data_IF_442430947751
#
_entry.id   IF_442430947751
#
_cell.length_a   1.000
_cell.length_b   1.000
_cell.length_c   1.000
_cell.angle_alpha   90.00
_cell.angle_beta   90.00
_cell.angle_gamma   90.00
#
_symmetry.space_group_name_H-M   'P 1'
#
loop_
_entity.id
_entity.type
_entity.pdbx_description
1 polymer ?
#
# COMPACT_ATOMS: atom_id res chain seq x y z
N UNK A 1 66.66 31.59 -75.10
CA UNK A 1 67.02 30.10 -75.31
C UNK A 1 66.16 29.56 -74.38
N UNK A 2 65.07 28.99 -75.39
CA UNK A 2 64.70 27.41 -75.45
C UNK A 2 64.25 26.28 -73.94
N UNK A 3 63.32 26.11 -74.18
CA UNK A 3 62.58 25.05 -74.58
C UNK A 3 61.33 24.69 -74.08
N UNK A 4 60.37 24.47 -75.24
CA UNK A 4 59.30 23.96 -74.81
C UNK A 4 59.35 22.78 -74.68
N UNK A 5 58.40 21.98 -73.61
CA UNK A 5 58.25 20.43 -73.88
C UNK A 5 56.71 20.26 -73.52
N UNK A 6 55.68 19.70 -74.03
CA UNK A 6 54.35 19.12 -73.92
C UNK A 6 54.11 17.94 -72.94
N UNK A 7 52.95 17.87 -72.51
CA UNK A 7 52.97 16.62 -71.92
C UNK A 7 51.59 16.96 -71.63
N UNK A 8 50.85 15.75 -72.42
CA UNK A 8 49.54 15.55 -72.52
C UNK A 8 48.53 15.11 -71.60
N UNK A 9 47.39 15.50 -71.10
CA UNK A 9 45.93 15.38 -69.95
C UNK A 9 45.83 14.09 -70.33
N UNK A 10 46.00 13.47 -69.02
CA UNK A 10 44.92 11.57 -68.95
C UNK A 10 43.69 12.15 -67.92
N UNK A 11 42.95 12.57 -68.25
CA UNK A 11 41.78 12.28 -67.18
C UNK A 11 41.41 11.41 -66.55
N UNK A 12 41.12 11.19 -65.40
CA UNK A 12 40.47 10.39 -64.84
C UNK A 12 39.52 10.29 -64.21
N UNK A 13 38.59 10.01 -64.49
CA UNK A 13 36.45 9.92 -64.10
C UNK A 13 36.54 9.52 -62.08
N UNK A 14 37.00 9.72 -61.39
CA UNK A 14 36.46 9.37 -60.59
C UNK A 14 35.04 9.27 -60.62
N UNK A 15 34.28 7.80 -60.69
CA UNK A 15 33.39 7.19 -60.22
C UNK A 15 32.92 7.09 -58.60
N UNK A 16 32.20 8.12 -58.13
CA UNK A 16 31.34 7.95 -56.92
C UNK A 16 30.49 6.77 -56.39
N UNK A 17 30.77 5.88 -55.95
CA UNK A 17 29.78 5.12 -55.85
C UNK A 17 29.46 5.34 -54.13
N UNK A 18 28.06 6.00 -53.82
CA UNK A 18 27.53 6.25 -52.78
C UNK A 18 26.89 4.63 -52.33
N UNK A 19 27.85 4.09 -51.21
CA UNK A 19 27.55 3.31 -50.80
C UNK A 19 26.37 3.52 -49.82
N UNK A 20 24.66 3.29 -49.52
CA UNK A 20 23.49 3.50 -49.15
C UNK A 20 23.86 2.15 -48.16
N UNK A 21 24.61 2.80 -46.83
CA UNK A 21 23.84 1.54 -45.76
C UNK A 21 22.86 1.75 -45.52
N UNK A 22 21.94 0.93 -45.78
CA UNK A 22 20.88 0.63 -45.05
C UNK A 22 21.19 0.44 -43.91
N UNK A 23 20.83 1.17 -42.67
CA UNK A 23 20.56 0.72 -41.30
C UNK A 23 19.19 0.10 -41.49
N UNK A 24 19.12 -1.04 -41.01
CA UNK A 24 18.14 -1.69 -40.48
C UNK A 24 17.62 -1.53 -39.05
N UNK A 25 17.29 -0.74 -38.87
CA UNK A 25 16.18 -0.05 -37.57
C UNK A 25 15.87 -1.88 -36.92
N UNK A 26 16.49 -2.70 -36.44
CA UNK A 26 15.52 -4.01 -35.63
C UNK A 26 15.09 -2.81 -34.88
N UNK A 27 13.45 -2.88 -34.48
CA UNK A 27 12.29 -2.72 -34.13
C UNK A 27 12.81 -3.80 -32.74
N UNK A 28 13.42 -3.63 -31.81
CA UNK A 28 13.36 -4.87 -30.64
C UNK A 28 11.87 -5.03 -30.61
N UNK A 29 11.55 -6.09 -30.12
CA UNK A 29 10.26 -6.66 -30.36
C UNK A 29 9.51 -5.86 -28.81
N UNK A 30 8.49 -4.84 -28.80
CA UNK A 30 8.03 -4.65 -27.44
C UNK A 30 8.06 -5.44 -26.75
N UNK A 31 8.68 -5.36 -25.48
CA UNK A 31 8.36 -6.77 -24.27
C UNK A 31 7.24 -6.48 -23.68
N UNK A 32 6.41 -7.20 -23.88
CA UNK A 32 5.10 -7.79 -23.56
C UNK A 32 5.02 -7.48 -22.13
N UNK A 33 4.30 -6.76 -21.40
CA UNK A 33 4.02 -5.67 -20.40
C UNK A 33 2.42 -6.04 -20.11
N UNK A 34 1.80 -7.33 -19.76
CA UNK A 34 0.67 -7.38 -19.23
C UNK A 34 0.24 -6.39 -18.36
N UNK A 35 0.98 -6.48 -17.06
CA UNK A 35 0.65 -6.16 -15.71
C UNK A 35 0.68 -4.61 -15.96
N UNK A 36 1.26 -4.06 -16.75
CA UNK A 36 1.30 -2.75 -17.31
C UNK A 36 -0.10 -2.46 -17.72
N UNK A 37 -0.01 -3.21 -19.03
CA UNK A 37 -1.28 -2.84 -19.96
C UNK A 37 -3.19 -3.07 -19.02
N UNK A 38 -2.84 -4.05 -17.92
CA UNK A 38 -3.99 -4.34 -17.37
C UNK A 38 -4.13 -3.01 -16.31
N UNK A 39 -3.35 -2.64 -15.13
CA UNK A 39 -2.85 -1.30 -14.71
C UNK A 39 -3.57 -0.16 -15.75
N UNK A 40 -3.06 0.10 -16.51
CA UNK A 40 -3.61 1.15 -17.48
C UNK A 40 -5.18 0.59 -17.70
N UNK A 41 -5.64 -0.60 -18.08
CA UNK A 41 -6.88 -0.90 -18.25
C UNK A 41 -7.90 -0.14 -17.26
N UNK A 42 -7.36 -0.76 -15.82
CA UNK A 42 -8.18 -0.01 -14.81
C UNK A 42 -7.89 1.58 -14.28
N UNK A 43 -7.17 2.33 -14.93
CA UNK A 43 -6.78 3.36 -14.62
C UNK A 43 -7.88 4.36 -15.55
N UNK A 44 -8.02 3.38 -17.38
CA UNK A 44 -9.12 3.94 -17.97
C UNK A 44 -10.41 3.66 -17.10
N UNK A 45 -10.76 2.59 -16.63
CA UNK A 45 -11.84 2.18 -15.78
C UNK A 45 -12.42 3.39 -15.27
N UNK A 46 -11.31 3.79 -14.08
CA UNK A 46 -11.25 4.86 -12.92
C UNK A 46 -11.59 6.12 -13.55
N UNK A 47 -11.00 6.59 -14.31
CA UNK A 47 -11.27 7.95 -15.31
C UNK A 47 -12.84 8.04 -15.78
N UNK A 48 -13.18 6.77 -16.11
CA UNK A 48 -14.85 6.77 -16.49
C UNK A 48 -15.92 6.74 -15.78
N UNK A 49 -15.09 6.79 -14.29
CA UNK A 49 -16.41 6.91 -13.36
C UNK A 49 -15.67 8.50 -12.63
N UNK A 50 -15.00 9.25 -12.82
CA UNK A 50 -14.87 10.59 -12.58
C UNK A 50 -15.70 11.32 -12.34
N UNK A 51 -15.87 12.37 -10.88
CA UNK A 51 -16.80 13.43 -11.31
C UNK A 51 -15.82 14.89 -10.98
N UNK A 52 -15.94 15.46 -12.17
CA UNK A 52 -15.67 16.66 -12.25
C UNK A 52 -16.67 17.92 -11.84
N UNK A 53 -16.02 18.96 -10.83
CA UNK A 53 -16.06 20.35 -10.20
C UNK A 53 -15.13 21.24 -10.27
N UNK A 54 -15.80 22.48 -9.65
CA UNK A 54 -14.86 23.60 -9.71
C UNK A 54 -13.78 23.61 -8.70
N UNK A 55 -13.64 22.41 -7.88
CA UNK A 55 -12.21 21.71 -7.14
C UNK A 55 -11.00 21.32 -7.36
N UNK A 56 -11.75 20.04 -8.58
CA UNK A 56 -10.96 19.25 -8.83
C UNK A 56 -11.93 18.30 -9.39
N UNK A 57 -10.99 16.77 -9.78
CA UNK A 57 -11.70 15.61 -9.93
C UNK A 57 -11.74 14.50 -8.50
N UNK A 58 -12.56 13.67 -8.43
CA UNK A 58 -13.14 13.11 -7.60
C UNK A 58 -13.99 12.03 -8.17
N UNK A 59 -13.89 10.32 -7.05
CA UNK A 59 -14.13 9.51 -7.77
C UNK A 59 -15.06 8.98 -6.65
N UNK A 60 -16.34 8.59 -7.01
CA UNK A 60 -17.40 7.96 -6.17
C UNK A 60 -16.39 6.49 -5.85
N UNK A 61 -16.33 5.93 -4.70
CA UNK A 61 -16.10 4.43 -4.17
C UNK A 61 -16.85 3.34 -5.02
N UNK A 62 -18.35 3.66 -4.96
CA UNK A 62 -19.15 3.31 -5.78
C UNK A 62 -19.32 4.04 -7.02
N UNK A 63 -18.75 3.30 -7.61
CA UNK A 63 -19.31 4.69 -9.60
C UNK A 63 -20.11 4.76 -9.87
N UNK A 64 -21.40 4.17 -9.51
CA UNK A 64 -22.89 4.57 -9.89
C UNK A 64 -23.62 5.31 -8.72
N UNK A 65 -23.07 5.57 -7.37
CA UNK A 65 -23.44 6.35 -6.39
C UNK A 65 -22.49 7.64 -6.24
N UNK A 66 -22.83 8.27 -6.37
CA UNK A 66 -21.91 9.89 -6.10
C UNK A 66 -22.00 10.31 -5.07
N UNK A 67 -22.69 9.75 -4.22
CA UNK A 67 -22.94 10.02 -2.30
C UNK A 67 -21.84 9.30 -1.94
N UNK A 68 -21.49 8.19 -2.81
CA UNK A 68 -20.33 7.39 -2.25
C UNK A 68 -18.82 8.33 -2.76
N UNK A 69 -18.40 9.24 -2.95
CA UNK A 69 -17.49 10.20 -2.58
C UNK A 69 -17.17 10.17 -1.65
N UNK A 70 -15.96 9.57 -1.10
CA UNK A 70 -15.20 9.60 0.14
C UNK A 70 -13.77 10.62 0.47
N UNK A 71 -13.17 11.03 1.20
CA UNK A 71 -12.52 11.67 1.36
C UNK A 71 -11.38 10.69 2.81
N UNK A 72 -11.44 9.90 2.23
CA UNK A 72 -10.33 8.55 3.17
C UNK A 72 -9.92 7.70 2.08
N UNK A 73 -8.74 7.22 2.95
CA UNK A 73 -7.30 6.27 2.02
C UNK A 73 -8.17 5.45 1.64
N UNK A 74 -9.11 4.46 2.57
CA UNK A 74 -9.57 3.49 2.38
C UNK A 74 -9.84 2.69 1.16
N UNK A 75 -11.13 3.73 0.54
CA UNK A 75 -12.45 3.31 -0.59
C UNK A 75 -12.57 4.96 -1.79
N UNK A 76 -11.47 6.07 -1.26
CA UNK A 76 -12.19 7.13 -1.44
C UNK A 76 -11.14 8.18 -2.24
N UNK A 77 -10.98 8.90 -2.66
CA UNK A 77 -10.29 9.87 -3.85
C UNK A 77 -8.87 10.04 -3.25
N UNK A 78 -7.94 10.00 -1.98
CA UNK A 78 -6.96 10.07 -1.45
C UNK A 78 -6.41 8.82 -2.54
N UNK A 79 -6.34 7.70 -1.83
CA UNK A 79 -6.46 6.22 -2.40
C UNK A 79 -6.01 6.57 -3.98
N UNK A 80 -6.93 7.20 -4.90
CA UNK A 80 -7.39 7.07 -6.24
C UNK A 80 -6.07 8.19 -6.68
N UNK A 81 -5.80 9.26 -5.78
CA UNK A 81 -4.69 10.69 -5.71
C UNK A 81 -3.56 9.25 -5.83
N UNK A 82 -2.98 8.63 -5.17
CA UNK A 82 -1.91 7.51 -4.91
C UNK A 82 -1.90 6.60 -5.99
N UNK A 83 -2.52 6.68 -6.33
CA UNK A 83 -2.67 5.22 -7.55
C UNK A 83 -2.18 6.21 -9.01
N UNK A 84 -2.53 7.11 -9.05
CA UNK A 84 -2.16 7.88 -10.49
C UNK A 84 -0.53 8.71 -10.31
N UNK A 85 -0.63 8.80 -8.89
CA UNK A 85 1.18 8.50 -8.79
C UNK A 85 2.06 7.88 -8.90
N UNK A 86 1.50 6.71 -8.63
CA UNK A 86 2.39 5.21 -8.64
C UNK A 86 2.29 5.23 -10.31
N UNK A 87 0.92 5.23 -11.19
CA UNK A 87 1.08 5.11 -12.61
C UNK A 87 1.62 6.00 -13.34
N UNK A 88 1.74 7.17 -12.83
CA UNK A 88 2.91 8.44 -13.18
C UNK A 88 4.47 7.64 -13.33
N UNK A 89 4.99 7.51 -11.88
CA UNK A 89 6.00 6.92 -11.65
C UNK A 89 6.58 5.99 -12.99
N UNK A 90 5.58 4.95 -13.00
CA UNK A 90 5.63 3.51 -13.79
C UNK A 90 5.90 3.62 -15.11
N UNK A 91 5.49 5.19 -15.60
CA UNK A 91 4.82 5.35 -17.12
C UNK A 91 5.46 6.52 -17.50
N UNK A 92 6.29 7.39 -16.94
CA UNK A 92 6.80 8.90 -17.03
C UNK A 92 5.45 9.88 -17.92
N UNK A 93 3.93 8.94 -17.79
CA UNK A 93 3.23 9.89 -18.72
C UNK A 93 2.37 10.78 -18.03
N UNK A 94 2.46 12.55 -18.32
CA UNK A 94 2.03 13.48 -17.69
C UNK A 94 0.28 13.04 -17.62
N UNK A 95 -0.07 12.80 -18.36
CA UNK A 95 -1.70 12.62 -18.14
C UNK A 95 -2.40 12.11 -16.91
N UNK A 96 -1.21 10.78 -16.47
CA UNK A 96 -1.20 10.18 -14.65
C UNK A 96 -0.89 11.43 -13.53
N UNK A 97 0.17 12.00 -13.64
CA UNK A 97 0.31 13.00 -12.91
C UNK A 97 -1.25 14.37 -12.85
N UNK A 98 -1.87 14.62 -13.70
CA UNK A 98 -2.56 15.87 -14.58
C UNK A 98 -3.87 15.03 -13.15
N UNK A 99 -4.02 13.82 -13.34
CA UNK A 99 -5.18 13.83 -12.82
C UNK A 99 -5.26 13.32 -11.37
N UNK A 100 -4.09 13.20 -11.05
CA UNK A 100 -3.44 12.95 -9.64
C UNK A 100 -3.37 14.36 -8.75
N UNK A 101 -2.97 15.26 -9.87
CA UNK A 101 -2.98 16.97 -9.35
C UNK A 101 -4.79 17.67 -9.12
N UNK A 102 -5.57 17.28 -10.34
CA UNK A 102 -6.59 17.46 -10.20
C UNK A 102 -7.29 16.67 -8.82
N UNK A 103 -6.94 15.59 -8.51
CA UNK A 103 -7.67 14.70 -7.36
C UNK A 103 -7.15 15.23 -6.44
N UNK A 104 -5.95 15.84 -5.99
CA UNK A 104 -5.39 16.62 -4.69
C UNK A 104 -5.62 17.96 -4.60
N UNK A 105 -5.75 18.95 -5.47
CA UNK A 105 -7.20 19.95 -5.27
C UNK A 105 -8.60 19.87 -4.97
N UNK A 106 -9.31 18.58 -5.51
CA UNK A 106 -10.40 18.48 -4.60
C UNK A 106 -9.73 18.13 -3.52
N UNK A 107 -9.07 17.21 -3.20
CA UNK A 107 -8.33 17.12 -1.54
C UNK A 107 -8.11 18.39 -0.66
N UNK A 108 -7.44 19.39 -1.29
CA UNK A 108 -7.67 20.41 -0.57
C UNK A 108 -8.63 21.63 0.01
N UNK A 109 -9.77 20.96 -1.46
CA UNK A 109 -10.64 21.95 -0.99
C UNK A 109 -11.69 21.94 0.01
N UNK A 110 -11.68 20.40 0.03
CA UNK A 110 -12.67 19.47 0.91
C UNK A 110 -12.06 18.52 2.21
N UNK A 111 -10.32 18.75 2.50
CA UNK A 111 -9.87 18.34 4.07
C UNK A 111 -10.30 19.26 5.06
N UNK A 112 -11.02 20.39 4.76
CA UNK A 112 -11.45 21.12 6.13
C UNK A 112 -12.70 20.39 6.50
N UNK A 113 -13.84 19.99 6.02
CA UNK A 113 -15.11 18.65 6.05
C UNK A 113 -14.40 17.04 6.77
N UNK A 114 -13.12 17.06 6.91
CA UNK A 114 -12.62 15.44 7.12
C UNK A 114 -12.61 15.67 8.65
N UNK A 115 -13.24 14.84 9.44
CA UNK A 115 -12.69 14.61 10.71
C UNK A 115 -12.45 13.04 11.00
N UNK A 116 -11.93 13.44 12.52
CA UNK A 116 -10.53 12.24 12.71
C UNK A 116 -9.72 12.46 12.27
N UNK A 117 -8.31 11.66 12.93
CA UNK A 117 -6.92 11.79 13.01
C UNK A 117 -6.55 10.27 11.65
N UNK A 118 -7.33 9.69 11.92
CA UNK A 118 -6.82 7.69 11.66
C UNK A 118 -6.21 8.06 9.92
N UNK A 119 -5.73 6.89 9.84
CA UNK A 119 -4.62 6.66 8.88
C UNK A 119 -5.26 6.33 7.43
N UNK A 120 -6.31 5.34 7.51
CA UNK A 120 -7.01 4.90 6.41
C UNK A 120 -8.65 5.57 6.41
N UNK A 121 -8.90 5.84 7.81
CA UNK A 121 -10.41 6.72 7.54
C UNK A 121 -10.38 7.82 8.62
N UNK A 122 -9.30 8.96 7.86
CA UNK A 122 -9.54 10.09 8.21
C UNK A 122 -8.03 10.98 8.11
N UNK A 123 -8.02 11.81 8.81
CA UNK A 123 -7.26 13.21 8.34
C UNK A 123 -5.53 12.63 7.86
N UNK A 124 -5.21 11.84 8.28
CA UNK A 124 -3.61 11.31 8.17
C UNK A 124 -3.55 10.95 6.90
N UNK A 125 -4.46 10.11 5.94
CA UNK A 125 -4.94 9.77 4.71
C UNK A 125 -4.87 10.23 3.62
N UNK A 126 -5.58 12.22 4.24
CA UNK A 126 -5.96 12.92 3.27
C UNK A 126 -4.27 13.47 3.23
N UNK A 127 -3.86 13.88 3.82
CA UNK A 127 -2.17 14.31 4.42
C UNK A 127 -1.23 13.78 3.87
N UNK A 128 -1.10 12.67 3.65
CA UNK A 128 -0.20 11.33 3.20
C UNK A 128 -0.53 11.49 1.52
N UNK A 129 -1.57 11.28 1.26
CA UNK A 129 -1.67 11.74 -0.58
C UNK A 129 -1.59 13.21 -1.03
N UNK A 130 -1.61 14.21 -0.08
CA UNK A 130 -1.23 15.47 -0.13
C UNK A 130 0.58 15.86 0.04
N UNK A 131 1.03 14.73 0.43
CA UNK A 131 2.33 15.10 0.76
C UNK A 131 3.30 14.09 -0.36
N UNK A 132 2.38 13.01 -0.72
CA UNK A 132 2.91 12.28 -2.23
C UNK A 132 2.59 13.20 -3.78
N UNK A 133 1.59 13.89 -3.79
CA UNK A 133 1.36 14.73 -4.56
C UNK A 133 2.20 15.75 -4.82
N UNK A 134 2.57 16.64 -3.77
CA UNK A 134 3.83 17.26 -3.56
C UNK A 134 5.03 16.52 -4.28
N UNK A 135 5.60 15.75 -3.50
CA UNK A 135 6.46 15.14 -3.86
C UNK A 135 6.51 14.44 -5.47
N UNK A 136 5.38 14.63 -5.80
CA UNK A 136 5.07 14.01 -7.56
C UNK A 136 5.47 15.04 -8.51
N UNK A 137 4.57 16.10 -7.75
CA UNK A 137 4.94 17.74 -8.73
C UNK A 137 5.41 18.52 -8.55
N UNK A 138 6.12 18.77 -7.43
CA UNK A 138 6.70 20.07 -6.91
C UNK A 138 5.67 21.26 -6.58
N UNK A 139 4.67 20.87 -6.28
CA UNK A 139 3.74 21.94 -6.57
C UNK A 139 3.16 22.16 -4.60
N UNK A 140 3.82 23.67 -4.35
CA UNK A 140 3.76 23.74 -3.38
C UNK A 140 2.79 23.80 -2.44
N UNK A 141 1.22 24.13 -3.26
CA UNK A 141 0.39 24.33 -2.50
C UNK A 141 -0.42 22.64 -1.23
N UNK A 142 0.32 21.63 -2.13
CA UNK A 142 -0.05 20.50 -1.62
C UNK A 142 0.86 20.14 -0.63
N UNK A 143 1.97 20.89 -0.31
CA UNK A 143 3.03 20.55 0.61
C UNK A 143 2.62 21.43 1.78
N UNK A 144 1.88 22.74 2.02
CA UNK A 144 1.18 23.28 2.59
C UNK A 144 -0.40 22.83 3.12
N UNK A 145 -1.13 22.10 2.26
CA UNK A 145 -1.88 21.48 2.43
C UNK A 145 -1.91 19.83 3.79
N UNK A 146 -1.06 19.52 3.47
CA UNK A 146 -0.12 18.92 4.46
C UNK A 146 0.43 18.87 5.69
N UNK A 147 1.16 20.30 5.70
CA UNK A 147 1.04 20.92 6.86
C UNK A 147 0.02 21.42 7.95
N UNK A 148 -0.80 21.67 6.90
CA UNK A 148 -2.44 22.23 7.74
C UNK A 148 -3.00 21.25 8.73
N UNK A 149 -2.71 19.84 7.22
CA UNK A 149 -3.98 18.49 8.07
C UNK A 149 -3.13 18.50 9.27
N UNK A 150 -1.57 18.62 9.30
CA UNK A 150 -0.37 18.17 10.67
C UNK A 150 -0.63 18.68 11.64
N UNK A 151 -0.95 20.13 11.19
CA UNK A 151 -1.61 21.00 12.59
C UNK A 151 -3.08 20.80 12.96
N UNK A 152 -4.14 20.46 12.33
CA UNK A 152 -5.10 20.31 12.66
C UNK A 152 -5.03 18.93 13.52
N UNK A 153 -4.35 17.94 13.30
CA UNK A 153 -3.76 16.08 14.25
C UNK A 153 -3.58 16.69 15.74
N UNK A 154 -2.92 17.67 15.31
CA UNK A 154 -2.19 17.95 16.24
C UNK A 154 -2.95 18.95 17.59
N UNK A 155 -3.84 19.76 16.85
CA UNK A 155 -4.42 20.24 17.84
C UNK A 155 -5.84 19.64 18.23
N UNK A 156 -5.89 18.44 17.30
CA UNK A 156 -6.87 17.56 18.42
C UNK A 156 -6.75 16.71 19.00
N UNK A 157 -5.18 16.44 19.01
CA UNK A 157 -4.56 15.08 19.94
C UNK A 157 -5.42 15.78 21.72
N UNK A 158 -5.75 14.85 22.23
CA UNK A 158 -6.63 15.08 23.62
C UNK A 158 -5.53 14.23 24.69
N UNK A 159 -5.02 15.11 25.89
CA UNK A 159 -4.22 14.47 26.65
C UNK A 159 -5.12 13.45 27.44
N UNK A 160 -4.43 12.03 27.27
CA UNK A 160 -5.30 11.41 27.87
C UNK A 160 -4.42 10.30 28.70
N UNK A 161 -4.52 9.72 30.17
CA UNK A 161 -3.45 9.13 30.89
C UNK A 161 -2.20 9.30 30.56
N UNK A 162 -1.42 8.31 29.92
CA UNK A 162 0.40 8.27 30.15
C UNK A 162 0.43 9.01 29.14
N UNK A 163 -0.55 9.76 28.03
CA UNK A 163 -0.06 9.89 27.17
C UNK A 163 -0.96 10.80 26.00
N UNK A 164 -1.38 10.67 24.89
CA UNK A 164 -2.51 11.26 24.65
C UNK A 164 -3.38 10.42 23.55
N UNK A 165 -4.60 10.56 22.61
CA UNK A 165 -5.65 9.95 21.77
C UNK A 165 -6.02 11.04 21.09
N UNK A 166 -6.80 10.48 19.52
CA UNK A 166 -7.65 11.11 19.07
C UNK A 166 -9.18 10.39 19.15
N UNK A 167 -9.92 10.00 20.13
CA UNK A 167 -10.57 9.44 20.46
C UNK A 167 -10.53 7.82 21.02
N UNK A 168 -11.55 6.68 21.28
CA UNK A 168 -11.29 5.81 21.75
C UNK A 168 -10.62 4.32 20.90
N UNK A 169 -10.36 4.70 19.86
CA UNK A 169 -10.18 3.93 18.67
C UNK A 169 -8.59 3.59 19.07
N UNK A 170 -8.32 2.47 19.23
CA UNK A 170 -6.83 2.20 19.04
C UNK A 170 -5.88 1.73 17.89
N UNK A 171 -6.66 1.32 16.77
CA UNK A 171 -6.26 1.14 15.69
C UNK A 171 -5.19 1.13 14.38
N UNK A 172 -4.89 0.89 13.53
CA UNK A 172 -4.35 0.68 12.64
C UNK A 172 -5.31 1.83 11.06
N UNK A 173 -6.63 1.35 11.11
CA UNK A 173 -7.53 2.16 10.19
C UNK A 173 -7.57 3.71 10.57
N UNK A 174 -8.56 3.64 12.02
CA UNK A 174 -9.10 4.94 12.61
C UNK A 174 -8.25 5.29 13.71
N UNK A 175 -7.68 4.44 14.23
CA UNK A 175 -6.86 4.85 15.72
C UNK A 175 -5.81 5.85 15.50
N UNK A 176 -5.39 5.45 16.58
CA UNK A 176 -3.95 6.23 17.56
C UNK A 176 -2.86 5.51 17.02
N UNK A 177 -2.87 3.73 16.80
CA UNK A 177 -1.48 3.44 16.06
C UNK A 177 -1.65 3.72 14.21
N UNK A 178 -2.61 4.13 13.83
CA UNK A 178 -2.70 4.19 12.12
C UNK A 178 -1.92 5.98 12.53
N UNK A 179 -2.60 6.34 13.73
CA UNK A 179 -2.08 8.34 13.46
C UNK A 179 -0.50 7.91 13.69
N UNK A 180 -0.43 7.26 14.77
CA UNK A 180 1.00 7.53 14.87
C UNK A 180 2.16 7.27 14.02
N UNK A 181 2.01 6.05 13.14
CA UNK A 181 2.69 5.66 11.91
C UNK A 181 2.31 6.92 10.76
N UNK A 182 1.27 7.55 10.50
CA UNK A 182 1.48 8.88 9.79
C UNK A 182 2.55 9.69 10.54
N UNK A 183 2.65 10.19 11.81
CA UNK A 183 3.19 10.98 12.51
C UNK A 183 4.94 10.48 12.25
N UNK A 184 5.03 9.07 12.48
CA UNK A 184 6.35 9.04 11.98
C UNK A 184 6.87 9.26 10.49
N UNK A 185 6.22 8.85 9.63
CA UNK A 185 6.44 9.40 8.18
C UNK A 185 6.34 10.68 8.12
N UNK A 186 5.48 11.75 9.03
CA UNK A 186 5.83 13.42 8.99
C UNK A 186 7.33 13.60 9.11
N UNK A 187 7.66 12.83 10.64
CA UNK A 187 8.92 13.00 11.26
C UNK A 187 9.96 12.98 10.01
N UNK A 188 9.68 11.61 9.40
CA UNK A 188 10.73 11.31 7.89
C UNK A 188 10.98 12.54 7.31
N UNK A 189 9.70 12.74 6.83
CA UNK A 189 9.73 13.99 5.46
C UNK A 189 10.00 15.05 6.04
N UNK A 190 9.35 15.69 6.75
CA UNK A 190 9.79 16.97 7.66
C UNK A 190 11.09 17.35 8.18
N UNK A 191 11.83 16.18 9.44
CA UNK A 191 12.51 16.12 9.90
C UNK A 191 12.41 17.00 11.43
N UNK A 192 11.15 17.33 11.48
CA UNK A 192 10.63 18.05 12.57
C UNK A 192 10.42 16.98 13.96
N UNK A 193 11.36 17.18 14.73
CA UNK A 193 11.07 16.43 15.83
C UNK A 193 10.17 16.48 16.55
N UNK A 194 8.94 17.64 16.42
CA UNK A 194 7.34 17.62 17.06
C UNK A 194 6.34 16.51 16.88
N UNK A 195 6.36 16.16 15.71
CA UNK A 195 5.98 14.50 15.07
C UNK A 195 6.25 13.42 15.53
N UNK A 196 7.41 13.19 16.35
CA UNK A 196 8.00 11.71 16.41
C UNK A 196 7.73 12.24 17.88
N UNK A 197 7.57 13.48 18.68
CA UNK A 197 7.38 12.87 19.83
C UNK A 197 5.58 13.02 20.04
N UNK A 198 5.05 13.66 19.15
CA UNK A 198 3.38 13.16 19.29
C UNK A 198 2.96 11.71 19.22
N UNK A 199 4.13 11.19 17.82
CA UNK A 199 3.73 9.90 17.91
C UNK A 199 4.42 8.78 19.13
N UNK A 200 5.57 9.46 19.87
CA UNK A 200 5.89 8.71 20.87
C UNK A 200 4.61 8.82 22.19
N UNK A 201 4.16 9.63 22.10
CA UNK A 201 3.05 10.12 23.59
C UNK A 201 2.28 9.05 23.42
N UNK A 202 1.41 8.70 21.91
CA UNK A 202 0.20 8.37 21.22
C UNK A 202 0.42 6.83 21.52
N UNK A 203 2.10 6.57 21.58
CA UNK A 203 2.79 5.13 21.71
C UNK A 203 2.40 4.73 22.94
N UNK A 204 2.59 5.80 24.26
CA UNK A 204 2.72 5.95 25.75
C UNK A 204 1.51 5.08 25.81
N UNK A 205 0.74 6.00 25.76
CA UNK A 205 -1.22 5.99 25.78
C UNK A 205 -1.45 4.33 25.15
N UNK A 206 -1.17 3.60 24.07
CA UNK A 206 -1.37 2.52 23.46
C UNK A 206 -0.64 1.20 24.67
N UNK A 207 0.36 2.04 25.29
CA UNK A 207 1.31 0.67 26.27
C UNK A 207 0.14 0.84 27.80
N UNK A 208 -0.31 1.75 28.07
CA UNK A 208 -1.04 1.91 29.11
C UNK A 208 -2.50 0.91 28.47
N UNK A 209 -2.90 1.39 27.41
CA UNK A 209 -3.83 0.36 27.56
C UNK A 209 -3.65 -0.80 27.10
N UNK A 210 -2.73 -1.83 27.13
CA UNK A 210 -2.45 -3.00 27.12
C UNK A 210 -2.80 -3.67 27.88
N UNK A 211 -3.59 -4.71 27.88
CA UNK A 211 -4.17 -5.57 29.23
C UNK A 211 -3.62 -6.98 28.59
N UNK A 212 -2.96 -7.37 29.86
CA UNK A 212 -2.00 -8.64 30.18
C UNK A 212 -3.17 -10.21 29.92
N UNK A 213 -2.53 -10.95 28.93
CA UNK A 213 -3.48 -12.45 28.61
C UNK A 213 -1.86 -13.19 28.54
N UNK A 214 -2.30 -14.22 29.04
CA UNK A 214 -1.05 -15.48 28.54
C UNK A 214 0.12 -15.39 28.54
N UNK A 215 0.92 -14.27 29.43
CA UNK A 215 2.23 -14.10 29.65
C UNK A 215 2.97 -12.45 28.34
N UNK A 216 1.74 -12.20 27.76
CA UNK A 216 1.92 -11.02 26.88
C UNK A 216 0.66 -9.70 26.76
N UNK A 217 0.49 -9.16 25.90
CA UNK A 217 -0.32 -7.73 25.94
C UNK A 217 -1.04 -7.93 24.86
N UNK A 218 -2.09 -7.60 25.26
CA UNK A 218 -3.52 -7.28 23.70
C UNK A 218 -3.56 -6.27 23.53
N UNK A 219 -4.59 -5.90 22.79
CA UNK A 219 -5.35 -4.57 22.68
C UNK A 219 -6.68 -4.86 22.08
N UNK A 220 -8.08 -4.08 22.16
CA UNK A 220 -8.90 -4.48 21.55
C UNK A 220 -9.21 -3.08 20.83
N UNK A 221 -9.72 -2.80 19.45
CA UNK A 221 -10.26 -1.71 18.89
C UNK A 221 -10.62 -0.78 19.60
N UNK A 222 -11.44 -0.82 20.50
CA UNK A 222 -11.43 0.22 21.71
C UNK A 222 -11.54 -0.27 22.74
N UNK A 223 -11.11 0.34 23.98
CA UNK A 223 -11.08 -0.20 25.38
C UNK A 223 -12.16 -1.14 25.64
N UNK A 224 -13.47 -0.67 25.07
CA UNK A 224 -14.50 -1.23 26.19
C UNK A 224 -15.26 -1.93 24.90
N UNK A 225 -14.56 -2.87 23.17
CA UNK A 225 -15.09 -3.28 22.81
C UNK A 225 -14.89 -4.49 23.19
N UNK A 226 -16.22 -5.31 22.63
CA UNK A 226 -16.42 -6.85 23.63
C UNK A 226 -15.75 -7.96 22.37
N UNK A 227 -15.84 -7.38 21.19
CA UNK A 227 -15.06 -8.42 20.63
C UNK A 227 -13.57 -8.22 20.21
N UNK A 228 -12.53 -8.65 20.20
CA UNK A 228 -11.14 -8.44 20.29
C UNK A 228 -10.65 -9.12 18.55
N UNK A 229 -9.94 -9.03 18.15
CA UNK A 229 -9.54 -8.73 16.22
C UNK A 229 -7.85 -9.21 17.12
N UNK A 230 -7.05 -10.11 16.55
CA UNK A 230 -5.83 -9.89 17.05
C UNK A 230 -5.09 -9.57 16.05
N UNK A 231 -5.48 -9.49 15.27
CA UNK A 231 -4.62 -9.23 13.56
C UNK A 231 -4.10 -7.25 13.61
N UNK A 232 -3.99 -7.37 12.17
CA UNK A 232 -3.45 -6.15 12.11
C UNK A 232 -4.02 -4.74 11.76
N UNK A 233 -4.93 -4.92 10.98
CA UNK A 233 -6.44 -3.79 10.96
C UNK A 233 -6.66 -3.23 12.24
N UNK A 234 -7.23 -3.77 13.28
CA UNK A 234 -7.89 -3.21 14.50
C UNK A 234 -7.36 -4.39 15.74
N UNK A 235 -6.38 -4.55 15.77
CA UNK A 235 -5.60 -5.39 16.81
C UNK A 235 -4.31 -5.39 17.19
N UNK A 236 -4.26 -6.33 18.33
CA UNK A 236 -2.96 -6.44 18.92
C UNK A 236 -1.10 -6.12 17.64
N UNK A 237 -1.34 -6.85 16.37
CA UNK A 237 -0.30 -7.35 15.77
C UNK A 237 -0.25 -5.61 14.91
N UNK A 238 -1.37 -5.18 14.34
CA UNK A 238 -1.35 -3.30 14.12
C UNK A 238 -0.53 -2.66 15.26
N UNK A 239 -1.16 -2.53 16.43
CA UNK A 239 -0.84 -1.48 17.13
C UNK A 239 1.18 -2.14 18.14
N UNK A 240 1.33 -3.48 17.90
CA UNK A 240 2.48 -4.17 18.28
C UNK A 240 3.20 -3.36 17.28
N UNK A 241 3.05 -3.29 15.44
CA UNK A 241 3.69 -2.93 14.70
C UNK A 241 4.19 -1.50 14.77
N UNK A 242 2.87 -0.54 15.39
CA UNK A 242 3.50 0.57 15.53
C UNK A 242 4.30 0.72 16.73
N UNK A 243 4.44 0.26 17.65
CA UNK A 243 5.00 0.46 18.62
C UNK A 243 6.46 0.06 18.73
N UNK A 244 6.97 -1.32 17.63
CA UNK A 244 8.39 -1.42 17.02
C UNK A 244 8.59 -0.72 15.90
N UNK A 245 7.75 0.15 15.35
CA UNK A 245 8.18 0.94 14.35
C UNK A 245 8.69 2.34 15.05
N UNK A 246 8.05 2.65 16.38
CA UNK A 246 8.45 4.11 17.35
C UNK A 246 9.97 3.46 17.80
N UNK A 247 9.97 2.37 18.65
CA UNK A 247 11.05 2.02 19.00
C UNK A 247 12.42 2.12 18.03
N UNK A 248 11.73 1.26 16.87
CA UNK A 248 13.13 1.83 15.25
C UNK A 248 13.53 3.40 14.88
N UNK A 249 12.52 4.16 15.48
CA UNK A 249 12.75 5.60 15.29
C UNK A 249 13.39 6.20 16.86
N UNK A 250 12.86 6.19 17.64
CA UNK A 250 13.08 7.15 19.23
C UNK A 250 13.88 5.74 20.15
N UNK A 251 14.87 4.74 19.51
CA UNK A 251 15.32 3.76 20.64
C UNK A 251 14.91 3.69 22.09
N UNK A 252 13.42 4.44 22.21
CA UNK A 252 13.32 3.87 23.62
C UNK A 252 12.63 2.71 23.85
N UNK A 253 13.43 1.76 24.74
CA UNK A 253 13.14 -0.22 24.77
C UNK A 253 11.63 -0.25 25.22
N UNK A 254 10.72 0.55 26.04
CA UNK A 254 9.30 0.27 26.61
C UNK A 254 8.42 0.10 25.45
N UNK A 255 8.47 0.88 23.85
CA UNK A 255 7.87 0.31 22.44
C UNK A 255 8.80 -0.52 22.09
N UNK A 256 9.35 -1.25 22.23
CA UNK A 256 10.43 -2.35 22.14
C UNK A 256 9.74 -4.00 23.02
N UNK A 257 9.82 -3.78 24.04
CA UNK A 257 8.86 -4.22 25.40
C UNK A 257 7.57 -5.20 24.93
N UNK A 258 6.67 -3.84 24.78
CA UNK A 258 5.37 -3.84 24.79
C UNK A 258 4.96 -4.33 23.39
N UNK A 259 5.42 -4.30 22.39
CA UNK A 259 5.39 -4.53 20.70
C UNK A 259 5.75 -6.39 21.27
N UNK A 260 7.05 -6.54 21.95
CA UNK A 260 7.25 -8.45 22.15
C UNK A 260 6.28 -8.85 22.86
N UNK A 261 5.78 -8.38 23.93
CA UNK A 261 5.01 -8.87 24.70
C UNK A 261 3.07 -8.81 23.75
N UNK A 262 2.95 -7.84 23.02
CA UNK A 262 1.50 -8.31 21.75
C UNK A 262 2.34 -9.63 20.89
N UNK A 263 3.53 -9.69 20.79
CA UNK A 263 3.62 -10.82 19.75
C UNK A 263 3.82 -12.40 20.90
N UNK A 264 4.05 -12.16 22.29
CA UNK A 264 3.91 -13.29 22.74
C UNK A 264 2.67 -13.64 22.65
N UNK A 265 1.39 -12.97 23.41
CA UNK A 265 0.22 -13.23 23.07
C UNK A 265 -0.07 -13.54 21.88
N UNK A 266 0.16 -13.16 20.52
CA UNK A 266 -0.16 -13.75 19.62
C UNK A 266 0.14 -15.14 19.01
N UNK A 267 1.50 -15.26 19.46
CA UNK A 267 2.16 -16.68 19.55
C UNK A 267 1.70 -17.37 20.29
N UNK A 268 1.41 -17.12 21.58
CA UNK A 268 0.60 -17.60 22.40
C UNK A 268 -1.24 -18.56 22.04
N UNK A 269 -1.71 -17.84 21.15
CA UNK A 269 -3.35 -17.95 20.53
C UNK A 269 -3.06 -18.39 18.99
N UNK A 270 -2.11 -18.34 18.22
CA UNK A 270 -1.38 -18.87 17.16
C UNK A 270 -1.84 -20.54 16.92
N UNK A 271 -2.52 -21.00 15.52
CA UNK A 271 -2.45 -22.04 15.07
C UNK A 271 -0.95 -22.80 14.38
N UNK A 272 -0.42 -23.36 14.81
CA UNK A 272 0.71 -23.71 14.22
C UNK A 272 0.81 -25.10 13.70
N UNK A 273 1.29 -25.57 12.64
CA UNK A 273 1.07 -26.75 12.00
C UNK A 273 2.47 -26.93 10.99
N UNK A 274 3.03 -27.73 11.38
CA UNK A 274 4.44 -27.48 10.34
C UNK A 274 5.31 -26.67 10.85
N UNK A 275 5.17 -26.04 9.13
CA UNK A 275 5.32 -24.82 8.98
C UNK A 275 4.54 -23.78 8.72
N UNK A 276 3.59 -23.39 9.29
CA UNK A 276 2.50 -22.95 9.04
C UNK A 276 1.76 -22.00 10.25
N UNK A 277 1.53 -20.81 10.52
CA UNK A 277 1.37 -20.12 11.45
C UNK A 277 -0.03 -19.30 10.99
N UNK A 278 -1.02 -19.28 11.27
CA UNK A 278 -2.57 -18.82 11.51
C UNK A 278 -2.78 -18.40 12.67
N UNK A 279 -3.80 -17.01 13.05
CA UNK A 279 -4.15 -16.49 13.81
C UNK A 279 -5.65 -16.28 13.09
N UNK A 280 -6.82 -16.27 14.39
CA UNK A 280 -7.88 -16.60 14.50
C UNK A 280 -8.61 -14.95 14.25
N UNK A 281 -9.52 -15.01 13.12
CA UNK A 281 -10.14 -13.67 12.94
C UNK A 281 -10.44 -13.18 14.06
N UNK A 282 -11.51 -13.08 14.69
CA UNK A 282 -11.95 -12.68 16.39
C UNK A 282 -12.38 -13.52 17.50
N UNK A 283 -12.90 -12.94 18.20
CA UNK A 283 -13.09 -13.62 19.62
C UNK A 283 -13.77 -12.92 20.41
N UNK A 284 -14.53 -13.66 21.06
CA UNK A 284 -14.80 -14.76 21.52
C UNK A 284 -15.84 -15.94 20.03
N UNK A 285 -16.46 -14.79 19.26
CA UNK A 285 -17.15 -15.81 18.43
C UNK A 285 -16.58 -16.64 17.37
N UNK A 286 -15.38 -16.41 17.01
CA UNK A 286 -14.79 -16.67 15.18
C UNK A 286 -13.45 -17.26 15.42
N UNK A 287 -13.32 -17.75 16.67
CA UNK A 287 -11.62 -18.44 16.78
C UNK A 287 -11.45 -19.87 15.69
N UNK A 288 -12.43 -20.23 15.11
CA UNK A 288 -12.06 -21.19 13.78
C UNK A 288 -12.43 -20.80 12.54
N UNK A 289 -12.28 -19.39 12.37
CA UNK A 289 -12.27 -18.38 11.26
C UNK A 289 -10.85 -17.84 11.30
N UNK A 290 -9.74 -17.95 9.61
CA UNK A 290 -8.80 -17.77 9.95
C UNK A 290 -8.92 -16.91 8.38
N UNK A 291 -8.71 -15.26 8.52
CA UNK A 291 -8.33 -14.76 7.24
C UNK A 291 -6.92 -14.86 6.68
N UNK A 292 -6.81 -14.80 5.40
CA UNK A 292 -5.67 -14.56 4.95
C UNK A 292 -5.25 -13.62 4.60
N UNK A 293 -6.14 -12.18 3.95
CA UNK A 293 -5.83 -11.17 3.89
C UNK A 293 -4.74 -10.28 4.77
N UNK A 294 -4.74 -8.63 4.42
CA UNK A 294 -3.96 -7.91 5.30
C UNK A 294 -4.86 -7.89 6.26
N UNK A 295 -6.24 -7.49 6.51
CA UNK A 295 -6.92 -7.04 7.89
C UNK A 295 -6.60 -7.87 9.04
N UNK A 296 -7.08 -9.18 8.70
CA UNK A 296 -7.47 -10.28 9.58
C UNK A 296 -6.66 -11.43 9.12
N UNK A 297 -5.26 -11.24 8.56
CA UNK A 297 -4.64 -12.70 8.33
C UNK A 297 -3.07 -12.50 8.38
N UNK A 298 -2.40 -13.71 7.70
CA UNK A 298 -0.88 -13.79 7.96
C UNK A 298 -0.39 -13.15 7.12
N UNK A 299 -1.18 -12.32 5.83
CA UNK A 299 -0.51 -11.14 5.19
C UNK A 299 -0.11 -9.87 6.27
N UNK A 300 -1.38 -9.00 6.97
CA UNK A 300 -1.03 -8.17 7.87
C UNK A 300 0.14 -8.65 8.81
N UNK A 301 0.24 -9.67 9.54
CA UNK A 301 0.66 -9.97 10.79
C UNK A 301 2.12 -10.43 10.18
N UNK A 302 2.64 -11.22 9.51
CA UNK A 302 3.56 -11.14 9.12
C UNK A 302 4.87 -9.18 9.10
N UNK A 303 3.64 -8.59 8.63
CA UNK A 303 4.21 -6.72 8.82
C UNK A 303 5.26 -6.79 9.63
N UNK A 304 4.51 -7.03 11.22
CA UNK A 304 4.84 -7.40 12.44
C UNK A 304 6.33 -7.92 12.96
N UNK A 305 6.06 -9.52 12.63
CA UNK A 305 7.29 -10.01 12.00
C UNK A 305 8.42 -9.75 11.54
N UNK A 306 8.58 -9.03 10.18
CA UNK A 306 9.00 -8.97 9.54
C UNK A 306 10.09 -7.46 10.28
N UNK A 307 9.12 -6.24 10.58
CA UNK A 307 9.87 -5.32 11.31
C UNK A 307 10.64 -5.97 12.48
N UNK A 308 10.20 -6.45 13.63
CA UNK A 308 10.82 -6.91 14.46
C UNK A 308 12.51 -8.04 13.84
N UNK A 309 12.31 -8.41 12.96
CA UNK A 309 13.75 -8.51 12.40
C UNK A 309 14.41 -7.79 12.13
N UNK A 310 14.03 -6.28 12.14
CA UNK A 310 14.98 -5.31 11.27
C UNK A 310 15.42 -4.81 12.66
N UNK A 311 14.54 -4.52 13.95
CA UNK A 311 14.60 -3.40 14.64
C UNK A 311 15.07 -4.55 15.73
N UNK A 312 15.06 -5.56 16.29
CA UNK A 312 15.39 -5.92 17.48
C UNK A 312 16.87 -6.80 17.25
N UNK A 313 17.27 -7.14 15.52
CA UNK A 313 18.77 -7.53 15.14
C UNK A 313 18.18 -9.34 15.03
N UNK A 314 17.11 -9.33 15.94
CA UNK A 314 16.99 -11.13 16.16
C UNK A 314 16.12 -11.22 14.66
N UNK A 315 17.03 -12.21 13.85
CA UNK A 315 16.36 -12.91 12.36
C UNK A 315 15.61 -14.24 12.47
N UNK A 316 15.70 -14.58 13.72
CA UNK A 316 14.66 -15.44 14.26
C UNK A 316 12.96 -15.48 13.62
N UNK A 317 12.50 -14.01 13.88
CA UNK A 317 11.56 -13.85 13.38
C UNK A 317 11.21 -13.37 11.86
N UNK A 318 12.22 -13.88 11.11
CA UNK A 318 11.78 -14.19 9.89
C UNK A 318 11.29 -15.67 9.14
N UNK A 319 11.47 -16.52 10.38
CA UNK A 319 10.96 -17.69 10.55
C UNK A 319 9.05 -17.56 10.61
N UNK A 320 8.86 -16.69 11.18
CA UNK A 320 7.86 -16.48 11.60
C UNK A 320 6.85 -15.84 10.24
N UNK A 321 7.64 -15.01 9.51
CA UNK A 321 7.41 -14.36 8.15
C UNK A 321 7.30 -15.46 7.20
N UNK A 322 8.30 -16.35 7.03
CA UNK A 322 7.75 -17.64 6.21
C UNK A 322 6.54 -18.82 6.59
N UNK A 323 6.63 -18.97 8.10
CA UNK A 323 5.38 -19.66 8.57
C UNK A 323 3.83 -19.21 8.05
N UNK A 324 4.24 -17.37 8.39
CA UNK A 324 2.87 -16.84 7.99
C UNK A 324 2.58 -17.32 5.71
N UNK A 325 3.90 -17.15 5.28
CA UNK A 325 3.47 -17.16 4.09
C UNK A 325 3.07 -18.70 3.22
N UNK A 326 3.41 -19.61 4.01
CA UNK A 326 3.12 -21.22 4.26
C UNK A 326 1.85 -21.11 4.52
N UNK A 327 1.78 -20.62 5.59
CA UNK A 327 -0.45 -21.14 5.75
C UNK A 327 -0.68 -20.65 4.57
N UNK A 328 -0.36 -19.19 3.46
CA UNK A 328 -1.38 -19.11 2.75
C UNK A 328 -1.22 -19.92 1.70
N UNK A 329 -0.02 -20.81 1.08
CA UNK A 329 0.56 -21.04 0.08
C UNK A 329 -0.20 -22.79 0.28
N UNK A 330 -0.25 -23.63 1.70
CA UNK A 330 -1.17 -24.46 1.94
C UNK A 330 -2.65 -24.22 1.99
N UNK A 331 -3.31 -22.91 1.96
CA UNK A 331 -4.58 -23.39 2.58
C UNK A 331 -5.10 -22.96 0.66
N UNK A 332 -4.40 -23.85 -0.32
CA UNK A 332 -5.22 -23.66 -1.97
C UNK A 332 -5.42 -22.88 -2.10
N UNK A 333 -5.39 -21.76 -2.27
CA UNK A 333 -5.60 -20.28 -2.90
C UNK A 333 -4.60 -19.94 -4.36
N UNK A 334 -4.67 -19.49 -5.62
CA UNK A 334 -5.42 -18.81 -5.15
C UNK A 334 -7.29 -19.34 -6.22
N UNK A 335 -6.75 -21.23 -6.09
CA UNK A 335 -7.45 -21.80 -6.80
C UNK A 335 -8.92 -21.93 -6.43
N UNK A 336 -8.92 -22.25 -5.00
CA UNK A 336 -9.89 -22.30 -4.41
C UNK A 336 -10.64 -21.09 -3.03
N UNK A 337 -11.71 -20.77 -2.75
CA UNK A 337 -12.06 -19.67 -1.77
C UNK A 337 -12.32 -21.00 -0.49
N UNK A 338 -11.93 -20.11 0.33
CA UNK A 338 -12.14 -20.75 2.17
C UNK A 338 -13.26 -19.63 2.48
N UNK A 339 -13.71 -20.39 4.00
CA UNK A 339 -14.49 -19.43 4.37
C UNK A 339 -13.44 -18.55 5.20
N UNK A 340 -12.30 -17.96 4.78
CA UNK A 340 -11.83 -17.02 5.34
C UNK A 340 -11.00 -16.27 3.87
N UNK A 341 -11.40 -16.72 2.90
CA UNK A 341 -10.58 -16.64 1.65
C UNK A 341 -12.00 -16.37 0.55
N UNK A 342 -12.92 -15.40 0.46
CA UNK A 342 -14.06 -15.65 -0.62
C UNK A 342 -13.61 -14.80 -2.21
N UNK A 343 -14.66 -14.46 -2.80
CA UNK A 343 -14.34 -13.69 -3.68
C UNK A 343 -14.90 -11.93 -3.34
N UNK A 344 -13.21 -11.87 -3.14
CA UNK A 344 -12.54 -10.18 -2.81
C UNK A 344 -10.98 -10.41 -3.82
N UNK A 345 -10.97 -9.54 -4.68
CA UNK A 345 -10.00 -9.28 -5.35
C UNK A 345 -8.71 -7.93 -4.47
N UNK A 346 -9.44 -7.31 -3.75
CA UNK A 346 -9.18 -5.88 -3.41
C UNK A 346 -7.37 -6.12 -2.50
N UNK A 347 -6.96 -5.15 -2.07
CA UNK A 347 -5.63 -5.35 -1.02
C UNK A 347 -5.86 -5.88 0.31
N UNK A 348 -6.93 -5.25 1.33
CA UNK A 348 -7.80 -5.57 2.33
C UNK A 348 -7.70 -7.20 2.44
N UNK A 349 -8.71 -7.81 1.62
CA UNK A 349 -8.89 -9.61 2.36
C UNK A 349 -8.64 -10.35 0.84
N UNK A 350 -8.32 -9.65 -0.19
CA UNK A 350 -8.64 -10.59 -1.51
C UNK A 350 -6.67 -10.61 -2.32
N UNK A 351 -7.06 -11.03 -3.22
CA UNK A 351 -5.94 -11.46 -3.83
C UNK A 351 -5.18 -10.48 -4.39
N UNK A 352 -5.55 -9.35 -4.81
CA UNK A 352 -4.31 -8.51 -4.64
C UNK A 352 -3.49 -8.07 -3.28
N UNK A 353 -3.50 -7.93 -2.27
CA UNK A 353 -3.19 -8.04 -1.05
C UNK A 353 -1.77 -9.12 -0.68
N UNK A 354 -2.74 -10.38 -1.45
CA UNK A 354 -1.96 -11.39 -1.29
C UNK A 354 -0.54 -11.81 -2.29
N UNK A 355 -1.37 -11.45 -3.14
CA UNK A 355 0.04 -10.89 -4.54
C UNK A 355 1.14 -9.77 -4.09
N UNK A 356 0.93 -9.03 -3.52
CA UNK A 356 1.04 -7.67 -3.04
C UNK A 356 2.65 -8.26 -1.55
N UNK A 357 1.76 -9.03 -0.90
CA UNK A 357 2.56 -9.49 -0.04
C UNK A 357 3.73 -10.48 -0.77
N UNK A 358 3.48 -11.79 -1.09
CA UNK A 358 4.64 -12.42 -1.82
C UNK A 358 5.61 -11.62 -3.13
N UNK A 359 4.77 -10.38 -3.75
CA UNK A 359 5.70 -9.69 -4.45
C UNK A 359 6.98 -9.17 -3.38
N UNK A 360 6.37 -8.37 -2.09
CA UNK A 360 7.05 -7.67 -1.06
C UNK A 360 8.26 -9.23 -0.14
N UNK A 361 8.07 -9.87 -0.23
CA UNK A 361 8.27 -11.23 0.30
C UNK A 361 9.69 -11.66 -0.58
N UNK A 362 9.11 -11.52 -1.89
CA UNK A 362 10.31 -11.75 -3.09
C UNK A 362 11.50 -10.29 -2.52
N UNK A 363 11.10 -9.44 -2.98
CA UNK A 363 11.85 -8.11 -2.51
C UNK A 363 12.91 -8.37 -1.55
N UNK A 364 12.30 -8.60 -0.50
CA UNK A 364 13.23 -8.61 0.83
C UNK A 364 14.11 -9.83 1.25
N UNK A 365 13.36 -10.85 0.78
CA UNK A 365 13.96 -12.01 0.85
C UNK A 365 15.40 -12.68 -0.31
N UNK A 366 14.09 -12.36 -1.91
CA UNK A 366 15.65 -12.48 -2.55
C UNK A 366 14.76 -13.99 -3.38
N UNK A 367 13.76 -14.77 -2.84
CA UNK A 367 13.64 -16.08 -3.30
C UNK A 367 12.31 -15.92 -4.43
N UNK A 368 12.84 -16.77 -4.85
CA UNK A 368 12.17 -16.79 -6.49
C UNK A 368 10.52 -17.29 -6.45
N UNK A 369 10.30 -18.58 -5.41
CA UNK A 369 9.10 -19.36 -5.44
C UNK A 369 8.17 -18.02 -4.80
N UNK A 370 8.05 -17.26 -4.53
CA UNK A 370 7.39 -16.00 -4.18
C UNK A 370 6.95 -14.76 -5.10
N UNK A 371 7.88 -14.83 -5.87
CA UNK A 371 7.56 -14.24 -7.20
C UNK A 371 5.93 -14.68 -7.83
N UNK A 372 6.69 -16.42 -8.29
CA UNK A 372 6.59 -17.31 -8.54
C UNK A 372 4.90 -17.29 -8.28
N UNK A 373 4.65 -17.84 -6.55
CA UNK A 373 3.18 -17.47 -6.18
C UNK A 373 2.23 -16.16 -6.37
N UNK A 374 3.15 -15.07 -6.21
CA UNK A 374 2.60 -13.77 -6.78
C UNK A 374 1.78 -13.74 -8.05
N UNK A 375 2.47 -14.47 -8.63
CA UNK A 375 2.15 -14.62 -10.49
C UNK A 375 0.72 -15.44 -10.82
N UNK A 376 0.85 -16.22 -10.02
CA UNK A 376 0.04 -17.52 -9.70
C UNK A 376 -1.39 -16.76 -9.40
N UNK A 377 -1.56 -15.88 -8.55
CA UNK A 377 -2.54 -15.34 -7.59
C UNK A 377 -2.92 -13.90 -8.74
N UNK A 378 -1.91 -13.03 -9.26
CA UNK A 378 -2.10 -12.66 -10.74
C UNK A 378 -3.06 -12.43 -11.77
N UNK A 379 -2.61 -14.09 -12.06
CA UNK A 379 -2.96 -14.85 -12.99
C UNK A 379 -4.66 -14.70 -12.60
N UNK A 380 -5.19 -15.19 -11.72
CA UNK A 380 -6.48 -15.53 -11.32
C UNK A 380 -7.07 -14.30 -10.69
N UNK A 381 -6.73 -13.24 -10.22
CA UNK A 381 -6.75 -11.66 -10.26
C UNK A 381 -7.36 -11.33 -11.81
N UNK A 382 -6.57 -11.46 -12.56
CA UNK A 382 -6.94 -11.25 -13.91
C UNK A 382 -8.00 -11.87 -14.47
N UNK A 383 -8.30 -13.04 -14.49
CA UNK A 383 -9.21 -14.10 -15.00
C UNK A 383 -10.28 -13.52 -14.51
N UNK A 384 -10.74 -12.77 -13.42
CA UNK A 384 -11.72 -12.58 -12.22
C UNK A 384 -12.14 -10.88 -12.66
N UNK A 385 -11.04 -10.72 -14.05
CA UNK A 385 -11.29 -8.96 -14.38
C UNK A 385 -12.68 -8.88 -15.04
N UNK A 386 -13.73 -7.88 -14.81
CA UNK A 386 -14.24 -7.51 -16.12
C UNK A 386 -13.69 -6.35 -16.97
N UNK A 387 -13.77 -6.98 -18.35
CA UNK A 387 -12.70 -5.99 -19.32
C UNK A 387 -13.88 -5.78 -20.48
N UNK A 388 -13.86 -4.27 -20.58
CA UNK A 388 -15.07 -3.84 -21.35
C UNK A 388 -14.00 -2.76 -22.26
N UNK A 389 -14.75 -2.54 -23.71
CA UNK A 389 -13.59 -1.12 -24.11
C UNK A 389 -12.51 -0.79 -23.90
N UNK A 390 -11.39 -1.42 -23.56
CA UNK A 390 -10.25 -0.88 -22.82
C UNK A 390 -10.42 -0.60 -21.74
N UNK A 391 -11.55 -1.08 -20.39
CA UNK A 391 -11.45 -0.59 -19.63
C UNK A 391 -11.26 -1.88 -18.79
N UNK A 392 -10.61 -2.35 -17.53
CA UNK A 392 -10.93 -2.93 -16.32
C UNK A 392 -11.08 -3.09 -14.74
N UNK A 393 -12.81 -3.61 -14.45
CA UNK A 393 -12.73 -3.49 -13.36
C UNK A 393 -12.83 -4.87 -12.14
N UNK A 394 -12.95 -5.17 -11.18
CA UNK A 394 -13.34 -5.88 -10.11
C UNK A 394 -14.65 -6.19 -9.48
N UNK A 395 -15.36 -7.24 -10.13
CA UNK A 395 -17.15 -7.12 -9.29
C UNK A 395 -16.80 -8.24 -8.01
N UNK A 396 -17.00 -8.13 -7.35
CA UNK A 396 -16.28 -8.54 -5.91
C UNK A 396 -17.24 -8.19 -4.84
N UNK A 397 -17.60 -9.68 -3.65
CA UNK A 397 -18.22 -8.99 -2.84
C UNK A 397 -17.01 -8.47 -1.30
N UNK A 398 -17.35 -7.16 -0.78
CA UNK A 398 -16.64 -7.07 0.29
C UNK A 398 -16.47 -7.81 1.52
N UNK A 399 -17.63 -8.11 1.71
CA UNK A 399 -18.07 -8.65 3.01
C UNK A 399 -18.49 -10.31 2.81
N UNK A 400 -17.52 -10.56 3.59
CA UNK A 400 -17.81 -11.97 3.23
C UNK A 400 -19.16 -12.69 3.97
N UNK A 401 -19.88 -11.92 5.25
CA UNK A 401 -21.17 -12.34 5.18
C UNK A 401 -21.94 -11.87 4.15
N UNK A 402 -22.18 -11.30 3.14
CA UNK A 402 -22.76 -10.76 2.02
C UNK A 402 -22.20 -11.09 0.94
N UNK A 403 -22.03 -12.38 0.46
CA UNK A 403 -21.11 -13.42 -1.02
C UNK A 403 -21.62 -12.79 -2.26
N UNK A 404 -23.01 -11.98 -1.90
CA UNK A 404 -24.56 -11.75 -3.54
C UNK A 404 -24.32 -10.11 -3.58
N UNK A 405 -24.34 -9.57 -2.41
CA UNK A 405 -23.65 -8.28 -2.63
C UNK A 405 -22.28 -7.75 -3.20
N UNK A 406 -22.70 -7.81 -4.87
CA UNK A 406 -21.50 -7.77 -6.17
C UNK A 406 -21.22 -6.13 -6.35
N UNK A 407 -19.70 -5.91 -6.44
CA UNK A 407 -19.95 -4.28 -6.60
C UNK A 407 -18.46 -4.22 -7.55
N UNK A 408 -17.82 -3.44 -8.07
CA UNK A 408 -16.70 -2.75 -8.35
C UNK A 408 -16.49 -1.43 -7.95
N UNK A 409 -15.20 -1.07 -7.35
CA UNK A 409 -15.00 -0.43 -5.98
C UNK A 409 -13.71 0.59 -6.69
N UNK A 410 -13.69 1.79 -6.54
CA UNK A 410 -12.18 2.68 -7.47
C UNK A 410 -11.23 2.81 -6.71
N UNK A 411 -11.38 2.55 -5.02
CA UNK A 411 -10.68 2.99 -4.01
C UNK A 411 -9.28 1.47 -4.11
N UNK A 412 -8.67 2.32 -3.01
CA UNK A 412 -7.14 1.56 -2.49
C UNK A 412 -7.34 0.33 -2.28
N UNK A 413 -8.39 0.22 -0.74
CA UNK A 413 -8.45 -1.32 0.33
C UNK A 413 -9.15 -2.47 -0.65
N UNK A 414 -10.23 -1.62 -1.84
CA UNK A 414 -11.25 -3.06 -1.96
C UNK A 414 -11.35 -2.47 -3.37
N UNK A 415 -10.88 -1.57 -3.79
CA UNK A 415 -10.89 -1.36 -5.91
C UNK A 415 -9.77 -0.88 -6.62
N UNK A 416 -10.22 -0.88 -7.55
CA UNK A 416 -9.28 -0.86 -9.07
C UNK A 416 -7.88 -0.15 -8.48
N UNK A 417 -7.95 1.02 -7.78
CA UNK A 417 -6.85 1.68 -7.90
C UNK A 417 -5.77 1.12 -6.66
N UNK A 418 -5.88 0.35 -5.84
CA UNK A 418 -5.21 -0.41 -5.40
C UNK A 418 -4.69 -1.52 -6.10
N UNK A 419 -5.33 -2.22 -6.91
CA UNK A 419 -5.73 -3.44 -7.66
C UNK A 419 -4.10 -2.71 -8.86
N UNK A 420 -4.84 -1.96 -9.27
CA UNK A 420 -3.78 -1.53 -10.43
C UNK A 420 -2.67 -0.75 -9.94
N UNK A 421 -2.49 -0.55 -8.44
CA UNK A 421 -0.75 -0.20 -7.72
C UNK A 421 -0.15 -1.40 -7.71
N UNK A 422 -0.83 -2.44 -6.99
CA UNK A 422 -0.12 -3.70 -7.41
C UNK A 422 0.40 -4.58 -8.39
N UNK A 423 -0.27 -4.14 -9.01
CA UNK A 423 0.06 -4.38 -10.71
C UNK A 423 1.43 -3.95 -11.63
N UNK A 424 1.04 -2.40 -11.12
CA UNK A 424 2.31 -1.43 -11.61
C UNK A 424 3.45 -1.79 -10.86
N UNK A 425 3.44 -2.13 -9.39
CA UNK A 425 4.67 -2.81 -9.07
C UNK A 425 5.33 -4.12 -9.70
N UNK A 426 4.32 -5.34 -9.51
CA UNK A 426 4.48 -6.02 -10.01
C UNK A 426 5.32 -6.33 -11.47
N UNK A 427 5.05 -5.49 -12.14
CA UNK A 427 5.27 -5.00 -13.88
C UNK A 427 6.71 -4.41 -13.63
N UNK A 428 7.31 -4.38 -12.56
CA UNK A 428 8.48 -3.56 -12.36
C UNK A 428 9.56 -4.43 -11.20
N UNK A 429 8.73 -5.93 -11.15
CA UNK A 429 9.40 -6.33 -9.99
C UNK A 429 11.07 -6.85 -10.27
N UNK A 430 11.32 -7.00 -11.39
CA UNK A 430 12.84 -7.24 -11.96
C UNK A 430 13.81 -6.11 -12.10
N UNK A 431 13.04 -5.32 -12.30
CA UNK A 431 13.35 -3.88 -12.68
C UNK A 431 14.31 -3.30 -11.65
N UNK A 432 15.17 -2.49 -12.03
CA UNK A 432 15.79 -1.30 -11.30
C UNK A 432 15.00 -0.39 -10.56
N UNK A 433 14.97 -0.29 -9.00
CA UNK A 433 14.89 0.93 -8.25
C UNK A 433 13.74 1.56 -8.81
N UNK A 434 12.45 1.50 -9.18
CA UNK A 434 11.75 2.48 -9.58
C UNK A 434 10.92 3.60 -8.35
N UNK A 435 10.98 4.61 -8.91
CA UNK A 435 10.66 5.59 -7.43
C UNK A 435 9.05 4.85 -7.33
N UNK A 436 8.02 4.78 -6.39
CA UNK A 436 6.93 4.72 -5.73
C UNK A 436 6.56 5.20 -4.29
N UNK A 437 4.85 4.74 -4.61
CA UNK A 437 4.13 5.47 -3.24
C UNK A 437 4.48 4.44 -2.10
N UNK A 438 4.87 4.50 -0.94
CA UNK A 438 4.88 3.58 0.03
C UNK A 438 4.39 4.10 1.05
N UNK A 439 3.60 2.97 1.50
CA UNK A 439 2.76 3.56 2.14
C UNK A 439 3.47 3.29 4.04
N UNK A 440 2.56 4.08 5.33
CA UNK A 440 3.41 4.19 6.39
C UNK A 440 3.78 2.96 7.06
N UNK A 441 2.43 1.97 7.11
CA UNK A 441 2.40 0.61 7.35
C UNK A 441 3.06 -0.59 6.68
N UNK A 442 3.98 0.17 5.65
CA UNK A 442 4.73 -1.21 4.80
C UNK A 442 6.07 -1.19 5.33
N UNK A 443 6.73 -2.35 5.99
CA UNK A 443 8.02 -2.67 6.04
C UNK A 443 9.01 -2.73 5.49
N UNK A 444 8.50 -3.60 4.33
CA UNK A 444 8.94 -3.85 3.16
C UNK A 444 9.60 -2.93 2.18
N UNK A 445 9.64 -1.85 2.19
CA UNK A 445 10.25 -0.57 1.63
C UNK A 445 11.22 -0.23 1.74
N UNK A 446 12.42 -0.58 0.79
CA UNK A 446 13.43 0.07 1.04
C UNK A 446 13.86 0.46 -0.47
#
# INVERSE_FOLDING_TARGET
>A
MSKIVKNSAAGWSASLALIFIGGLLTCKPAVDRPYLAAAEKAAAWIRSTEIRSPYGLSWPAVPKDSASVALNLYSGTPGVVLFFIQAYYATGQDTYLRDAREGADFLLAKMPGVDGAGLYEGLSGVAFALEEAYRASGDEKYRQGFLVCLGRIKDAAAETGAGIDWGSTTDIISGAAGTGLFLIYSYQETKDRMWLDLAARAGARLVELGRSENGGLKWAMEPDFPRLMPNFSHGTAGIAYFLAALYKETKDKKFLDASLAGVRYLLSIAKTEGDSCLIFHDEPDNRDLYYLGWCHGPVGTARLFYLLSEVSGDKSWLGWVRKSANAIVESSIPEKETPGFWNNAGICCGLAGVGEFFLDLYQALGDRSYLEFSNRVTARLLAKASAENGRMSWVQAEHRTRPDYLFAQTGTMQGAAGIGTFLLRLDAADRAKTRRVVFPDTPFAR
#
